data_IF_536598752990
#
_entry.id   IF_536598752990
#
_cell.length_a   1.000
_cell.length_b   1.000
_cell.length_c   1.000
_cell.angle_alpha   90.00
_cell.angle_beta   90.00
_cell.angle_gamma   90.00
#
_symmetry.space_group_name_H-M   'P 1'
#
loop_
_entity.id
_entity.type
_entity.pdbx_description
1 polymer ?
#
# COMPACT_ATOMS: atom_id res chain seq x y z
N UNK A 1 15.93 -26.45 -32.36
CA UNK A 1 15.44 -25.67 -30.44
C UNK A 1 14.12 -26.63 -30.42
N UNK A 2 13.97 -26.93 -29.51
CA UNK A 2 13.02 -27.58 -29.01
C UNK A 2 11.89 -26.60 -28.50
N UNK A 3 10.03 -26.84 -28.60
CA UNK A 3 9.06 -26.02 -28.81
C UNK A 3 9.07 -25.31 -27.50
N UNK A 4 9.65 -25.92 -26.24
CA UNK A 4 9.85 -25.53 -24.69
C UNK A 4 10.36 -24.41 -24.60
N UNK A 5 11.65 -24.53 -25.17
CA UNK A 5 12.56 -23.21 -25.02
C UNK A 5 12.39 -21.91 -25.68
N UNK A 6 11.25 -22.22 -27.05
CA UNK A 6 11.14 -21.42 -27.31
C UNK A 6 9.73 -20.55 -26.55
N UNK A 7 8.71 -21.01 -25.81
CA UNK A 7 7.61 -20.99 -25.37
C UNK A 7 7.91 -19.97 -23.54
N UNK A 8 9.10 -20.40 -23.48
CA UNK A 8 10.32 -19.92 -22.08
C UNK A 8 10.63 -18.80 -22.06
N UNK A 9 11.65 -18.16 -23.40
CA UNK A 9 11.81 -17.30 -23.99
C UNK A 9 10.77 -15.92 -24.13
N UNK A 10 9.47 -16.44 -24.95
CA UNK A 10 8.84 -15.38 -25.33
C UNK A 10 7.77 -14.74 -23.51
N UNK A 11 7.58 -16.03 -22.90
CA UNK A 11 7.10 -16.02 -21.51
C UNK A 11 8.35 -14.73 -20.69
N UNK A 12 9.42 -14.88 -20.86
CA UNK A 12 10.23 -14.09 -20.18
C UNK A 12 10.48 -12.99 -21.01
N UNK A 13 10.61 -12.79 -22.11
CA UNK A 13 10.06 -11.30 -22.97
C UNK A 13 8.86 -10.46 -22.21
N UNK A 14 7.36 -10.93 -22.49
CA UNK A 14 6.13 -10.35 -21.94
C UNK A 14 6.49 -10.39 -20.64
N UNK A 15 7.03 -10.87 -19.63
CA UNK A 15 7.11 -10.45 -18.41
C UNK A 15 8.51 -8.87 -18.59
N UNK A 16 9.43 -9.23 -19.30
CA UNK A 16 10.30 -7.72 -19.55
C UNK A 16 9.43 -6.55 -20.14
N UNK A 17 8.14 -6.96 -20.55
CA UNK A 17 7.71 -5.95 -21.41
C UNK A 17 6.67 -5.10 -20.41
N UNK A 18 6.47 -6.16 -19.53
CA UNK A 18 5.15 -5.42 -18.57
C UNK A 18 5.62 -4.97 -17.54
N UNK A 19 6.83 -5.27 -17.09
CA UNK A 19 8.24 -4.54 -16.14
C UNK A 19 7.95 -3.41 -16.66
N UNK A 20 8.56 -2.66 -18.15
CA UNK A 20 9.11 -1.76 -18.47
C UNK A 20 7.83 -1.01 -18.45
N UNK A 21 6.27 -1.23 -18.81
CA UNK A 21 5.56 -0.65 -19.14
C UNK A 21 4.92 -0.04 -17.62
N UNK A 22 5.11 -1.03 -16.53
CA UNK A 22 4.59 -0.53 -15.17
C UNK A 22 5.93 0.46 -14.70
N UNK A 23 6.80 0.38 -14.83
CA UNK A 23 7.91 1.33 -14.93
C UNK A 23 7.50 2.95 -15.42
N UNK A 24 7.00 2.82 -16.73
CA UNK A 24 6.27 4.11 -17.36
C UNK A 24 5.19 4.31 -16.75
N UNK A 25 4.10 3.70 -16.37
CA UNK A 25 2.62 3.89 -15.66
C UNK A 25 3.12 4.89 -14.44
N UNK A 26 3.82 3.66 -13.25
CA UNK A 26 4.54 4.18 -12.31
C UNK A 26 5.29 5.91 -12.37
N UNK A 27 6.25 6.06 -13.59
CA UNK A 27 6.50 7.04 -13.81
C UNK A 27 5.38 8.43 -14.07
N UNK A 28 4.40 8.17 -14.87
CA UNK A 28 3.01 9.00 -15.38
C UNK A 28 2.28 9.36 -14.26
N UNK A 29 2.44 8.28 -12.64
CA UNK A 29 1.25 8.95 -11.75
C UNK A 29 1.30 9.96 -11.14
N UNK A 30 1.01 10.89 -11.00
CA UNK A 30 0.75 12.01 -10.22
C UNK A 30 -0.30 12.40 -9.61
N UNK A 31 -0.48 13.02 -8.36
CA UNK A 31 -1.72 13.94 -8.10
C UNK A 31 -2.24 14.97 -8.36
N UNK A 32 -3.63 14.80 -8.03
CA UNK A 32 -3.96 16.78 -8.79
C UNK A 32 -2.75 17.96 -8.02
N UNK A 33 -1.88 17.97 -7.76
CA UNK A 33 -1.11 19.13 -7.58
C UNK A 33 -0.04 18.94 -8.76
N UNK A 34 0.24 17.73 -9.38
CA UNK A 34 1.37 17.10 -10.81
C UNK A 34 2.14 16.96 -9.63
N UNK A 35 2.28 15.92 -8.32
CA UNK A 35 3.21 15.58 -7.82
C UNK A 35 3.42 14.27 -7.72
N UNK A 36 4.19 13.55 -8.61
CA UNK A 36 4.77 12.06 -8.99
C UNK A 36 4.75 11.62 -7.74
N UNK A 37 4.54 10.03 -7.64
CA UNK A 37 5.65 8.97 -7.17
C UNK A 37 6.75 9.20 -6.43
N UNK A 38 6.97 9.63 -5.15
CA UNK A 38 8.75 9.96 -4.42
C UNK A 38 9.54 8.71 -4.87
N UNK A 39 10.94 9.39 -5.37
CA UNK A 39 11.47 8.38 -5.93
C UNK A 39 11.98 7.49 -5.42
N UNK A 40 12.27 7.10 -4.07
CA UNK A 40 12.39 6.07 -3.48
C UNK A 40 11.84 4.80 -3.40
N UNK A 41 10.21 5.20 -3.46
CA UNK A 41 9.35 4.34 -2.87
C UNK A 41 8.68 3.89 -4.57
N UNK A 42 9.03 4.45 -5.94
CA UNK A 42 8.65 4.04 -6.79
C UNK A 42 8.85 2.19 -7.17
N UNK A 43 9.73 1.75 -6.68
CA UNK A 43 10.56 0.57 -7.01
C UNK A 43 9.08 -0.29 -6.64
N UNK A 44 8.61 0.04 -5.35
CA UNK A 44 7.82 -0.85 -4.44
C UNK A 44 6.46 -1.33 -4.91
N UNK A 45 6.09 0.01 -5.10
CA UNK A 45 4.83 0.73 -5.77
C UNK A 45 4.80 0.17 -7.59
N UNK A 46 5.43 0.06 -8.00
CA UNK A 46 6.02 -1.00 -9.26
C UNK A 46 5.60 -2.70 -8.77
N UNK A 47 6.73 -3.35 -7.77
CA UNK A 47 6.71 -4.29 -7.58
C UNK A 47 5.68 -5.44 -7.35
N UNK A 48 4.46 -4.00 -6.66
CA UNK A 48 3.17 -4.13 -5.98
C UNK A 48 2.17 -4.21 -7.12
N UNK A 49 2.27 -3.33 -8.30
CA UNK A 49 1.54 -3.54 -9.55
C UNK A 49 2.06 -5.02 -10.07
N UNK A 50 3.23 -5.26 -10.25
CA UNK A 50 3.40 -6.70 -10.81
C UNK A 50 2.85 -7.63 -10.38
N UNK A 51 2.51 -7.67 -9.03
CA UNK A 51 2.10 -9.07 -8.25
C UNK A 51 0.57 -8.85 -8.17
N UNK A 52 0.09 -7.88 -8.88
CA UNK A 52 -1.59 -7.52 -9.30
C UNK A 52 -2.05 -6.82 -8.22
N UNK A 53 -1.31 -5.94 -7.62
CA UNK A 53 -2.02 -5.04 -6.08
C UNK A 53 -2.67 -4.30 -7.03
N UNK A 54 -3.72 -3.06 -6.60
CA UNK A 54 -3.87 -1.89 -7.53
C UNK A 54 -3.66 -0.84 -5.99
N UNK A 55 -2.33 -0.12 -6.10
CA UNK A 55 -1.83 0.99 -5.23
C UNK A 55 -2.71 3.00 -5.88
N UNK A 56 -2.86 2.53 -4.86
CA UNK A 56 -4.02 4.70 -4.72
C UNK A 56 -3.02 5.64 -4.13
N UNK A 57 -2.24 5.29 -2.89
CA UNK A 57 -1.49 6.15 -2.40
C UNK A 57 0.12 6.11 -2.07
N UNK A 58 0.69 7.05 -1.98
CA UNK A 58 2.05 6.69 -1.51
C UNK A 58 2.65 7.56 -0.98
N UNK A 59 4.17 7.25 0.14
CA UNK A 59 4.86 8.23 0.60
C UNK A 59 6.62 7.61 1.02
N UNK A 60 7.60 8.51 0.54
CA UNK A 60 8.92 7.40 0.60
C UNK A 60 9.25 8.20 2.25
N UNK A 61 8.45 8.34 3.29
CA UNK A 61 8.25 9.02 4.66
C UNK A 61 9.63 10.06 4.60
N UNK A 62 9.66 10.97 5.54
CA UNK A 62 10.09 12.38 5.84
C UNK A 62 10.30 12.77 6.69
N UNK A 63 11.15 13.35 6.95
CA UNK A 63 11.48 13.99 9.05
C UNK A 63 11.57 15.77 8.34
N UNK A 64 10.20 16.15 8.22
CA UNK A 64 10.48 17.83 8.03
C UNK A 64 10.20 18.13 9.07
N UNK A 65 11.07 19.41 9.00
CA UNK A 65 11.07 20.95 10.07
C UNK A 65 9.29 20.80 11.15
N UNK A 66 8.25 20.51 10.40
CA UNK A 66 7.27 20.98 10.87
C UNK A 66 6.48 19.88 11.73
N UNK A 67 6.76 18.88 12.01
CA UNK A 67 6.29 17.76 12.66
C UNK A 67 5.21 16.93 11.96
N UNK A 68 4.66 17.59 10.35
CA UNK A 68 3.85 16.86 9.30
C UNK A 68 4.36 15.59 8.99
N UNK A 69 3.87 14.35 8.40
CA UNK A 69 4.28 13.51 8.11
C UNK A 69 5.11 12.32 8.57
N UNK A 70 4.94 10.52 7.95
CA UNK A 70 5.71 10.02 8.80
C UNK A 70 6.90 9.46 8.64
N UNK A 71 8.02 9.55 9.70
CA UNK A 71 9.45 9.49 9.53
C UNK A 71 9.37 7.64 8.54
N UNK A 72 8.54 7.05 8.41
CA UNK A 72 8.22 5.82 7.53
C UNK A 72 7.94 5.58 5.92
N UNK A 73 8.21 4.92 5.06
CA UNK A 73 7.42 4.46 3.85
C UNK A 73 6.16 4.10 4.00
N UNK A 74 5.04 4.24 3.21
CA UNK A 74 4.22 3.25 2.56
C UNK A 74 3.42 3.78 1.87
N UNK A 75 2.83 2.54 1.22
CA UNK A 75 2.10 2.25 -0.01
C UNK A 75 0.75 1.67 0.11
N UNK A 76 -0.41 2.58 -0.23
CA UNK A 76 -1.78 2.05 0.14
C UNK A 76 -2.27 0.91 -1.21
N UNK A 77 -2.74 -0.45 -0.83
CA UNK A 77 -3.23 -1.10 -2.11
C UNK A 77 -5.12 -0.75 -1.30
N UNK A 78 -5.71 -0.76 -2.94
CA UNK A 78 -7.22 -0.86 -2.59
C UNK A 78 -7.80 -2.00 -3.79
N UNK A 79 -8.82 -2.79 -3.42
CA UNK A 79 -9.10 -3.80 -4.08
C UNK A 79 -10.03 -3.26 -5.73
N UNK A 80 -9.87 -3.76 -6.73
CA UNK A 80 -10.29 -3.18 -7.62
C UNK A 80 -11.32 -2.58 -7.54
N UNK A 81 -12.12 -4.03 -6.37
CA UNK A 81 -13.97 -3.84 -6.49
C UNK A 81 -14.12 -2.97 -5.49
N UNK A 82 -13.35 -2.29 -4.47
CA UNK A 82 -13.29 -1.30 -3.81
C UNK A 82 -13.52 -0.06 -4.58
N UNK A 83 -12.37 0.03 -5.28
CA UNK A 83 -11.64 0.98 -6.44
C UNK A 83 -13.92 1.33 -7.09
N UNK A 84 -13.99 0.38 -7.47
CA UNK A 84 -15.07 0.29 -8.46
C UNK A 84 -16.33 1.08 -7.41
N UNK A 85 -16.82 0.57 -6.27
CA UNK A 85 -17.61 1.08 -5.20
C UNK A 85 -17.42 2.35 -4.88
N UNK A 86 -16.57 2.97 -4.87
CA UNK A 86 -15.89 4.30 -4.51
C UNK A 86 -16.18 5.46 -5.60
N UNK A 87 -16.35 5.39 -6.91
CA UNK A 87 -16.83 5.65 -8.15
C UNK A 87 -18.58 6.40 -7.93
N UNK A 88 -19.16 5.11 -7.21
CA UNK A 88 -20.57 5.18 -6.73
C UNK A 88 -20.79 6.46 -6.19
N UNK A 89 -21.75 6.92 -7.25
CA UNK A 89 -22.37 8.67 -6.50
C UNK A 89 -23.12 8.67 -5.17
N UNK A 90 -23.77 7.06 -5.22
CA UNK A 90 -24.29 7.36 -4.09
C UNK A 90 -23.42 6.80 -2.61
N UNK A 91 -22.69 6.25 -3.27
CA UNK A 91 -21.90 5.84 -2.03
C UNK A 91 -21.33 7.25 -1.49
N UNK A 92 -20.59 7.51 -2.56
CA UNK A 92 -19.55 9.12 -2.52
C UNK A 92 -20.40 10.29 -1.79
N UNK A 93 -21.61 10.04 -1.88
CA UNK A 93 -22.32 11.20 -1.34
C UNK A 93 -23.24 11.01 0.42
N UNK A 94 -22.68 9.53 0.34
CA UNK A 94 -23.16 8.87 1.90
C UNK A 94 -21.57 8.64 2.69
N UNK A 95 -21.02 8.37 2.00
CA UNK A 95 -19.55 8.84 2.34
C UNK A 95 -18.88 9.92 2.97
N UNK A 96 -19.14 11.16 2.20
CA UNK A 96 -18.88 12.29 2.79
C UNK A 96 -19.85 12.72 4.00
N UNK A 97 -20.95 12.64 3.17
CA UNK A 97 -22.14 12.83 4.82
C UNK A 97 -21.96 12.23 6.20
N UNK A 98 -21.34 10.70 6.39
CA UNK A 98 -20.67 10.53 7.46
C UNK A 98 -19.64 11.20 7.64
N UNK A 99 -19.16 11.94 7.28
CA UNK A 99 -17.66 12.17 7.16
C UNK A 99 -17.72 13.48 8.06
N UNK A 100 -19.04 14.24 7.56
CA UNK A 100 -19.32 16.04 8.01
C UNK A 100 -19.04 15.80 9.71
N UNK A 101 -18.66 16.85 10.59
CA UNK A 101 -19.16 17.24 11.64
C UNK A 101 -20.64 17.09 11.83
N UNK A 102 -21.16 15.89 12.68
CA UNK A 102 -22.35 15.84 13.12
C UNK A 102 -23.10 14.58 11.99
N UNK A 103 -22.92 14.73 10.74
CA UNK A 103 -23.38 14.37 9.69
C UNK A 103 -23.51 12.74 9.89
N UNK A 104 -22.91 11.92 10.47
CA UNK A 104 -23.25 10.32 10.59
C UNK A 104 -25.28 10.75 11.60
N UNK A 105 -24.92 11.31 12.82
CA UNK A 105 -26.04 11.22 13.45
C UNK A 105 -27.40 12.24 12.90
N UNK A 106 -27.29 13.13 11.76
CA UNK A 106 -28.23 13.60 10.96
C UNK A 106 -28.74 12.68 9.57
N UNK A 107 -27.96 11.21 9.22
CA UNK A 107 -28.61 10.31 8.02
C UNK A 107 -29.69 10.14 8.86
N UNK A 108 -30.38 9.75 7.59
CA UNK A 108 -31.75 8.49 8.23
C UNK A 108 -31.36 6.96 8.71
N UNK A 109 -31.99 6.47 9.41
CA UNK A 109 -31.85 4.86 9.23
C UNK A 109 -31.25 4.22 8.34
N UNK A 110 -32.03 4.20 6.73
CA UNK A 110 -31.57 3.78 5.99
C UNK A 110 -30.83 4.27 5.30
N UNK A 111 -30.25 5.51 5.02
CA UNK A 111 -28.94 6.09 4.36
C UNK A 111 -27.49 5.04 5.17
N UNK A 112 -27.68 5.36 6.50
CA UNK A 112 -26.59 4.46 7.36
C UNK A 112 -26.47 2.61 6.95
N UNK A 113 -28.15 2.45 7.29
CA UNK A 113 -28.01 1.02 6.40
C UNK A 113 -27.29 0.67 5.35
N UNK A 114 -27.89 1.59 4.06
CA UNK A 114 -27.12 1.29 2.95
C UNK A 114 -25.84 1.86 2.75
N UNK A 115 -24.92 2.78 3.65
CA UNK A 115 -23.50 3.06 3.54
C UNK A 115 -22.96 1.71 4.44
N UNK A 116 -23.13 1.27 5.33
CA UNK A 116 -22.92 0.15 5.81
C UNK A 116 -22.89 -0.78 5.02
N UNK A 117 -23.76 -1.28 3.93
CA UNK A 117 -23.52 -2.14 2.73
C UNK A 117 -22.20 -2.07 2.06
N UNK A 118 -22.09 -0.82 1.66
CA UNK A 118 -20.64 -0.50 0.93
C UNK A 118 -19.63 -0.81 1.29
N UNK A 119 -19.54 -0.52 2.58
CA UNK A 119 -18.84 -0.42 3.51
C UNK A 119 -18.23 -2.02 4.16
N UNK A 120 -19.26 -2.62 4.33
CA UNK A 120 -19.45 -4.54 3.91
C UNK A 120 -18.73 -5.01 2.77
N UNK A 121 -19.08 -4.29 1.74
CA UNK A 121 -18.56 -5.25 0.65
C UNK A 121 -17.14 -4.41 0.39
N UNK A 122 -16.83 -3.33 0.59
CA UNK A 122 -15.45 -2.80 0.64
C UNK A 122 -14.44 -3.34 1.97
N UNK A 123 -14.60 -3.60 2.69
CA UNK A 123 -14.02 -4.33 4.33
C UNK A 123 -13.65 -5.43 3.44
N UNK A 124 -14.87 -6.18 2.55
CA UNK A 124 -14.57 -7.63 2.71
C UNK A 124 -13.64 -7.85 1.59
N UNK A 125 -13.82 -7.10 0.31
CA UNK A 125 -12.63 -7.06 -0.44
C UNK A 125 -11.30 -6.28 -0.49
N UNK A 126 -11.20 -5.48 0.10
CA UNK A 126 -9.97 -5.13 0.98
C UNK A 126 -9.02 -5.95 1.06
N UNK A 127 -10.05 -6.42 2.18
CA UNK A 127 -9.25 -7.96 3.42
C UNK A 127 -8.90 -9.13 2.65
N UNK A 128 -9.42 -9.35 1.32
CA UNK A 128 -8.73 -10.27 0.80
C UNK A 128 -7.51 -10.02 -0.06
N UNK A 129 -7.26 -8.56 -0.12
CA UNK A 129 -5.92 -8.01 -0.41
C UNK A 129 -4.86 -7.71 0.71
N UNK A 130 -5.28 -7.83 1.37
CA UNK A 130 -4.57 -7.89 2.66
C UNK A 130 -4.16 -9.18 3.08
N UNK A 131 -4.67 -9.93 2.88
CA UNK A 131 -4.55 -11.52 3.39
C UNK A 131 -3.16 -12.42 2.25
N UNK A 132 -4.00 -11.54 1.23
CA UNK A 132 -2.67 -12.22 -0.56
C UNK A 132 -1.63 -11.21 0.12
N UNK A 133 -1.36 -9.79 0.70
CA UNK A 133 -0.41 -9.09 1.04
C UNK A 133 0.66 -9.59 1.88
N UNK A 134 -0.30 -10.19 2.89
CA UNK A 134 0.39 -11.06 4.32
C UNK A 134 1.11 -12.38 3.64
N UNK A 135 0.77 -13.02 3.01
CA UNK A 135 1.59 -14.48 2.21
C UNK A 135 2.23 -13.94 1.79
N UNK A 136 2.53 -12.62 1.05
CA UNK A 136 3.75 -12.41 0.37
C UNK A 136 5.08 -11.74 1.22
N UNK A 137 4.47 -10.96 2.51
CA UNK A 137 5.18 -10.76 3.21
C UNK A 137 5.97 -11.84 4.31
N UNK A 138 5.03 -12.97 4.67
CA UNK A 138 5.55 -14.06 5.17
C UNK A 138 6.33 -14.82 4.39
N UNK A 139 6.07 -14.70 2.95
CA UNK A 139 7.39 -15.43 2.06
C UNK A 139 8.87 -14.22 1.73
N UNK A 140 8.54 -12.86 2.18
CA UNK A 140 9.45 -12.34 1.91
C UNK A 140 10.33 -12.45 3.51
N UNK A 141 9.57 -13.06 4.59
CA UNK A 141 10.54 -12.58 6.16
C UNK A 141 11.06 -14.67 6.43
N UNK A 142 10.59 -15.32 5.70
CA UNK A 142 10.29 -16.58 5.57
C UNK A 142 12.13 -17.70 5.92
N UNK A 143 12.61 -16.66 5.79
CA UNK A 143 14.15 -16.99 6.57
C UNK A 143 15.04 -16.36 6.91
N UNK A 144 14.44 -15.64 7.52
CA UNK A 144 14.66 -14.20 8.87
C UNK A 144 14.30 -14.64 10.33
N UNK A 145 15.18 -15.22 10.90
CA UNK A 145 15.48 -15.23 12.13
C UNK A 145 15.64 -13.34 13.20
N UNK A 146 14.11 -13.69 13.79
CA UNK A 146 14.34 -13.02 14.67
C UNK A 146 13.16 -11.65 14.38
N UNK A 147 13.21 -10.94 15.34
CA UNK A 147 12.04 -9.90 15.62
C UNK A 147 12.60 -8.47 15.20
N UNK A 148 12.71 -7.95 13.92
CA UNK A 148 13.44 -6.73 13.47
C UNK A 148 12.25 -5.22 13.74
N UNK A 149 12.93 -4.49 14.47
CA UNK A 149 12.19 -3.22 14.47
C UNK A 149 11.85 -2.77 13.12
N UNK A 150 12.54 -2.74 11.62
CA UNK A 150 12.28 -2.49 10.68
C UNK A 150 11.38 -3.56 9.79
N UNK A 151 10.39 -4.27 10.31
CA UNK A 151 9.99 -5.26 9.20
C UNK A 151 9.08 -4.46 8.53
N UNK A 152 8.17 -4.91 7.53
CA UNK A 152 7.41 -4.61 6.84
C UNK A 152 5.72 -5.59 7.35
N UNK A 153 5.15 -4.73 7.60
CA UNK A 153 3.36 -5.29 8.06
C UNK A 153 1.90 -4.85 6.80
N UNK A 154 1.19 -5.24 7.56
CA UNK A 154 -0.53 -4.93 6.69
C UNK A 154 -0.84 -4.10 7.90
N UNK A 155 -1.55 -2.71 7.98
CA UNK A 155 -2.50 -2.74 9.16
C UNK A 155 -3.93 -2.31 8.28
N UNK A 156 -4.65 -2.97 8.49
CA UNK A 156 -6.28 -3.36 8.33
C UNK A 156 -7.43 -2.59 9.66
N UNK A 157 -6.77 -1.24 9.94
CA UNK A 157 -7.03 -1.13 11.02
C UNK A 157 -7.37 0.40 11.16
N UNK A 158 -8.61 1.23 10.78
CA UNK A 158 -9.13 2.13 11.72
C UNK A 158 -8.34 3.50 12.15
N UNK A 159 -7.47 3.71 11.46
CA UNK A 159 -6.80 5.16 11.41
C UNK A 159 -6.89 6.19 10.63
N UNK A 160 -7.41 7.03 10.95
CA UNK A 160 -7.79 8.19 9.57
C UNK A 160 -6.32 8.76 8.93
N UNK A 161 -6.47 8.82 7.68
CA UNK A 161 -7.87 8.28 6.48
C UNK A 161 -7.63 7.06 6.42
N UNK A 162 -8.60 6.38 6.65
CA UNK A 162 -8.94 4.98 6.96
C UNK A 162 -8.65 3.78 5.62
N UNK A 163 -7.95 4.13 4.90
CA UNK A 163 -7.71 3.50 3.73
C UNK A 163 -5.84 3.73 3.34
N UNK A 164 -5.14 3.41 4.16
CA UNK A 164 -3.73 3.23 3.95
C UNK A 164 -3.38 1.91 4.51
N UNK A 165 -2.45 1.19 3.42
CA UNK A 165 -1.41 -0.06 3.91
C UNK A 165 -0.39 0.69 4.22
N UNK A 166 -0.05 0.92 5.49
CA UNK A 166 0.76 1.20 5.97
C UNK A 166 1.85 0.33 6.04
N UNK A 167 2.69 -0.08 5.66
CA UNK A 167 4.16 -1.21 5.89
C UNK A 167 4.31 -0.68 7.31
N UNK A 168 4.18 -1.28 7.95
CA UNK A 168 4.48 -1.24 9.91
C UNK A 168 5.30 -2.46 10.12
N UNK A 169 6.14 -2.41 10.22
CA UNK A 169 7.61 -3.31 11.59
C UNK A 169 6.73 -3.52 13.09
N UNK A 170 6.73 -4.79 13.12
CA UNK A 170 6.18 -4.58 14.44
C UNK A 170 7.16 -3.84 15.76
N UNK A 171 6.54 -3.12 16.01
CA UNK A 171 7.06 -3.31 17.29
C UNK A 171 6.05 -2.51 17.78
N UNK A 172 4.88 -3.49 18.92
CA UNK A 172 3.78 -3.23 19.78
C UNK A 172 2.37 -2.16 19.18
N UNK A 173 1.29 -2.35 19.32
CA UNK A 173 0.18 -2.30 19.23
C UNK A 173 -0.06 -1.02 19.61
N UNK A 174 -0.95 -0.04 18.86
CA UNK A 174 -1.17 1.17 19.05
C UNK A 174 0.65 2.25 18.76
N UNK A 175 0.91 2.83 17.46
CA UNK A 175 1.34 4.31 18.30
C UNK A 175 -0.22 4.90 18.50
N UNK A 176 0.22 5.20 19.54
CA UNK A 176 0.49 6.26 20.48
C UNK A 176 1.48 6.72 19.67
N UNK A 177 2.17 7.99 19.24
CA UNK A 177 2.14 8.91 18.61
C UNK A 177 4.19 9.37 19.41
N UNK A 178 4.58 8.11 19.28
CA UNK A 178 6.05 7.81 19.79
C UNK A 178 6.95 8.16 19.01
N UNK A 179 6.85 7.99 17.86
CA UNK A 179 7.62 8.60 17.05
C UNK A 179 7.50 10.86 17.09
N UNK A 180 6.41 10.68 17.27
CA UNK A 180 6.33 12.67 17.44
C UNK A 180 7.46 13.09 18.59
N UNK A 181 7.54 11.90 19.51
CA UNK A 181 8.55 11.57 20.77
C UNK A 181 10.08 11.74 20.47
N UNK A 182 10.19 11.06 19.41
CA UNK A 182 11.96 10.69 18.68
C UNK A 182 12.67 11.57 18.36
N UNK A 183 13.68 12.11 19.01
CA UNK A 183 14.37 13.06 18.36
C UNK A 183 14.93 12.63 16.92
N UNK A 184 14.90 14.24 16.66
CA UNK A 184 15.15 14.31 14.98
C UNK A 184 16.17 13.78 14.28
N UNK A 185 17.32 13.58 14.72
CA UNK A 185 18.18 12.21 14.67
C UNK A 185 18.20 10.58 14.43
N UNK A 186 16.94 10.45 15.53
CA UNK A 186 16.36 9.02 15.85
C UNK A 186 15.50 8.61 14.53
N UNK A 187 14.47 9.99 14.41
CA UNK A 187 13.71 9.61 13.21
C UNK A 187 14.28 9.65 11.95
N UNK A 188 15.42 10.22 11.57
CA UNK A 188 15.88 10.35 10.49
C UNK A 188 17.03 8.65 10.29
N UNK A 189 17.64 8.14 11.64
CA UNK A 189 18.21 7.22 11.52
C UNK A 189 17.42 5.89 11.13
N UNK A 190 16.38 6.03 11.92
CA UNK A 190 14.78 5.11 11.83
C UNK A 190 14.04 4.79 9.80
N UNK A 191 13.92 6.21 9.66
CA UNK A 191 13.98 6.87 8.06
C UNK A 191 14.66 5.41 7.34
N UNK A 192 15.71 6.10 6.99
CA UNK A 192 16.80 5.30 6.60
C UNK A 192 16.74 3.76 6.80
N UNK A 193 16.58 2.94 7.63
CA UNK A 193 16.73 1.82 7.93
C UNK A 193 15.55 1.11 7.39
N UNK A 194 14.00 2.07 7.42
CA UNK A 194 12.39 1.61 6.74
C UNK A 194 12.70 1.32 5.22
N UNK A 195 13.48 2.68 4.26
CA UNK A 195 13.75 2.86 3.57
C UNK A 195 14.29 1.48 2.82
N UNK A 196 15.45 1.56 3.24
CA UNK A 196 16.56 0.24 3.20
C UNK A 196 15.24 -1.19 3.39
N UNK A 197 14.73 -1.09 3.70
CA UNK A 197 13.83 -2.51 4.47
C UNK A 197 12.53 -2.26 2.58
N UNK A 198 12.13 -1.54 2.09
CA UNK A 198 11.61 -0.98 1.20
C UNK A 198 12.25 -1.40 0.07
N UNK A 199 13.31 -0.88 -0.17
CA UNK A 199 14.59 -1.33 -1.21
C UNK A 199 14.04 -3.18 -1.35
N UNK A 200 14.67 -3.58 -0.33
CA UNK A 200 14.50 -4.95 -0.51
C UNK A 200 13.66 -5.78 -0.21
N UNK A 201 12.32 -5.13 -0.43
CA UNK A 201 11.45 -6.19 -0.48
C UNK A 201 10.81 -5.50 -1.73
N UNK A 202 10.74 -4.61 -2.51
CA UNK A 202 10.95 -4.04 -3.87
C UNK A 202 11.85 -5.28 -4.70
N UNK A 203 12.92 -5.64 -4.27
CA UNK A 203 14.24 -6.40 -5.37
C UNK A 203 13.06 -8.04 -4.58
N UNK A 204 12.57 -8.12 -3.58
CA UNK A 204 12.29 -9.63 -3.64
C UNK A 204 10.89 -10.05 -4.59
N UNK A 205 9.98 -8.30 -4.44
CA UNK A 205 8.61 -8.38 -5.45
C UNK A 205 9.05 -8.49 -6.79
N UNK A 206 10.03 -7.99 -7.15
CA UNK A 206 10.25 -8.37 -8.76
C UNK A 206 10.70 -9.36 -8.89
N UNK A 207 11.87 -10.08 -7.96
CA UNK A 207 11.59 -11.72 -8.25
C UNK A 207 10.75 -12.47 -8.08
N UNK A 208 10.16 -12.50 -7.38
CA UNK A 208 8.88 -12.69 -7.20
C UNK A 208 8.32 -13.34 -8.53
N UNK A 209 7.85 -11.77 -9.09
CA UNK A 209 7.03 -11.57 -10.19
C UNK A 209 7.93 -12.27 -11.78
N UNK A 210 9.50 -12.58 -11.55
CA UNK A 210 9.56 -12.89 -12.98
C UNK A 210 9.77 -14.70 -12.27
N UNK A 211 9.35 -15.27 -11.29
CA UNK A 211 9.68 -16.44 -11.01
C UNK A 211 8.26 -17.27 -10.96
N UNK A 212 7.24 -16.35 -11.03
CA UNK A 212 6.00 -16.92 -11.33
C UNK A 212 5.69 -17.43 -12.55
N UNK A 213 5.09 -18.47 -13.02
CA UNK A 213 4.70 -19.07 -14.83
C UNK A 213 3.81 -18.71 -14.86
#
# INVERSE_FOLDING_TARGET
MSKEKFEQKEAVSEKQNRWNELEAEVDQIGDKLGMGVDRRIKPVVRGLMANGFQTTMSCEGHVNRDDHGYPWPWVTIESPLSAEVKKNRRFDFLDNTASLKDGWNNMSEKDRKEWQKFKDVINEADGKEDKRLKKILDEFYKDEKGNRPERIGVDSGHVWPKEMLELWSRIKGKIIDVHKTWPKEEKKKKLELYQQEFKRFAEFLKERFFREK
#
